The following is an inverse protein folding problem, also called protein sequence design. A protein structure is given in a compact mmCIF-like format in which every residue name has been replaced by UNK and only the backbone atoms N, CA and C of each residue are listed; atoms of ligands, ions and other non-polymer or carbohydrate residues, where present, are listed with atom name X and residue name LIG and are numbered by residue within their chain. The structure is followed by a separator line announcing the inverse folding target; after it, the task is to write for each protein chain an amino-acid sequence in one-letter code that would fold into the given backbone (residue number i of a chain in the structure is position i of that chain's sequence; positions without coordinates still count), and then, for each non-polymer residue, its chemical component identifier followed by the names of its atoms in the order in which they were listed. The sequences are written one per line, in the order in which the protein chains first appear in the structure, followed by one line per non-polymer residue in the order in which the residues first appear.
data_IF_754971403112
#
_entry.id   IF_754971403112
#
_cell.length_a   1.000
_cell.length_b   1.000
_cell.length_c   1.000
_cell.angle_alpha   90.00
_cell.angle_beta   90.00
_cell.angle_gamma   90.00
#
_symmetry.space_group_name_H-M   'P 1'
#
loop_
_entity.id
_entity.type
_entity.pdbx_description
1 polymer ?
#
# COMPACT_ATOMS: atom_id res chain seq x y z
N UNK A 1 -11.51 -17.15 -3.68
CA UNK A 1 -10.04 -16.63 -3.48
C UNK A 1 -9.49 -17.19 -2.79
N UNK A 2 -8.26 -17.78 -3.35
CA UNK A 2 -7.30 -18.94 -2.25
C UNK A 2 -6.93 -18.23 -1.06
N UNK A 3 -6.82 -18.17 -0.01
CA UNK A 3 -6.11 -17.55 1.15
C UNK A 3 -4.43 -18.17 1.60
N UNK A 4 -3.89 -16.95 2.35
CA UNK A 4 -2.25 -17.12 2.33
C UNK A 4 -2.35 -18.32 3.02
N UNK A 5 -3.53 -18.76 4.15
CA UNK A 5 -3.21 -19.88 5.27
C UNK A 5 -3.55 -21.19 3.86
N UNK A 6 -3.84 -21.17 2.84
CA UNK A 6 -4.24 -22.75 2.39
C UNK A 6 -2.98 -22.81 1.19
N UNK A 7 -2.40 -21.34 0.63
CA UNK A 7 -1.06 -21.48 0.20
C UNK A 7 -0.04 -22.64 1.30
N UNK A 8 0.31 -21.76 1.97
CA UNK A 8 1.22 -21.89 3.23
C UNK A 8 0.94 -23.93 3.58
N UNK A 9 -0.22 -24.34 3.64
CA UNK A 9 -0.69 -25.47 3.45
C UNK A 9 -0.08 -26.56 2.41
N UNK A 10 0.15 -25.94 1.41
CA UNK A 10 0.87 -26.97 0.08
C UNK A 10 1.94 -26.72 -0.05
N UNK A 11 2.68 -26.07 0.67
CA UNK A 11 3.76 -25.63 1.40
C UNK A 11 4.62 -26.74 2.02
N UNK A 12 3.80 -27.33 2.90
CA UNK A 12 4.43 -28.03 3.69
C UNK A 12 4.72 -29.54 3.36
N UNK A 13 3.78 -29.95 2.16
CA UNK A 13 4.10 -31.50 2.12
C UNK A 13 5.23 -31.21 0.84
N UNK A 14 5.87 -32.60 1.03
CA UNK A 14 7.38 -31.96 -0.80
C UNK A 14 6.86 -32.26 -1.90
N UNK A 15 5.96 -33.18 -1.88
CA UNK A 15 4.96 -33.25 -3.52
C UNK A 15 4.14 -32.26 -3.70
N UNK A 16 3.08 -31.88 -2.87
CA UNK A 16 2.49 -30.48 -3.03
C UNK A 16 3.25 -29.39 -3.61
N UNK A 17 4.49 -29.06 -2.83
CA UNK A 17 5.23 -27.93 -2.30
C UNK A 17 6.24 -28.21 -3.74
N UNK A 18 6.30 -29.03 -4.29
CA UNK A 18 7.41 -29.22 -5.80
C UNK A 18 6.30 -28.16 -6.66
N UNK A 19 5.12 -29.06 -7.03
CA UNK A 19 4.35 -29.00 -7.48
C UNK A 19 3.66 -27.28 -7.69
N UNK A 20 3.57 -26.61 -6.44
CA UNK A 20 3.48 -25.22 -6.72
C UNK A 20 4.57 -24.51 -6.77
N UNK A 21 5.93 -24.83 -6.68
CA UNK A 21 7.04 -24.36 -7.25
C UNK A 21 7.35 -23.98 -8.89
N UNK A 22 6.63 -25.26 -9.24
CA UNK A 22 6.89 -25.18 -10.87
C UNK A 22 5.91 -24.47 -11.47
N UNK A 23 4.79 -24.01 -10.75
CA UNK A 23 3.72 -23.01 -11.74
C UNK A 23 4.09 -21.91 -11.79
N UNK A 24 3.59 -21.47 -12.96
CA UNK A 24 3.84 -19.79 -13.00
C UNK A 24 3.35 -18.78 -12.00
N UNK A 25 3.66 -18.74 -11.41
CA UNK A 25 2.63 -17.51 -10.29
C UNK A 25 2.61 -16.43 -10.93
N UNK A 26 0.94 -16.19 -11.14
CA UNK A 26 0.79 -14.33 -11.77
C UNK A 26 0.33 -13.49 -10.18
N UNK A 27 1.93 -13.44 -10.01
CA UNK A 27 2.20 -12.13 -8.50
C UNK A 27 1.25 -11.08 -9.13
N UNK A 28 0.31 -10.72 -8.05
CA UNK A 28 -0.38 -9.36 -8.22
C UNK A 28 1.01 -7.92 -8.43
N UNK A 29 0.73 -6.93 -9.47
CA UNK A 29 2.07 -5.96 -9.40
C UNK A 29 0.77 -4.65 -8.46
N UNK A 30 2.30 -3.98 -8.03
CA UNK A 30 1.37 -2.80 -7.60
C UNK A 30 0.26 -2.02 -8.13
N UNK A 31 0.71 -1.93 -9.40
CA UNK A 31 -0.28 -1.20 -10.60
C UNK A 31 -1.40 -2.09 -10.42
N UNK A 32 -1.69 -3.03 -11.08
CA UNK A 32 -2.72 -3.97 -10.97
C UNK A 32 -3.73 -3.84 -9.04
N UNK A 33 -2.91 -3.98 -7.96
CA UNK A 33 -3.89 -3.57 -6.92
C UNK A 33 -4.30 -2.33 -6.52
N UNK A 34 -3.25 -1.83 -7.15
CA UNK A 34 -3.96 -0.21 -6.81
C UNK A 34 -5.43 0.23 -7.88
N UNK A 35 -5.38 0.03 -8.94
CA UNK A 35 -6.18 0.00 -10.00
C UNK A 35 -7.56 -0.90 -9.15
N UNK A 36 -7.53 -1.97 -8.50
CA UNK A 36 -8.61 -2.61 -7.86
C UNK A 36 -8.54 -1.98 -6.61
N UNK A 37 -8.33 -1.07 -5.99
CA UNK A 37 -8.90 -0.28 -4.88
C UNK A 37 -9.05 0.69 -5.24
N UNK A 38 -8.87 1.38 -6.24
CA UNK A 38 -9.96 2.73 -6.80
C UNK A 38 -10.58 2.21 -7.28
N UNK A 39 -11.27 1.05 -7.82
CA UNK A 39 -12.28 0.62 -8.45
C UNK A 39 -13.32 0.67 -7.55
N UNK A 40 -12.86 -0.47 -6.28
CA UNK A 40 -13.23 -0.60 -4.94
C UNK A 40 -13.94 0.47 -4.64
N UNK A 41 -13.05 1.58 -4.31
CA UNK A 41 -12.92 3.14 -3.78
C UNK A 41 -14.03 3.91 -4.73
N UNK A 42 -14.74 3.31 -6.07
CA UNK A 42 -14.86 4.34 -6.93
C UNK A 42 -14.45 5.76 -7.11
N UNK A 43 -12.99 5.59 -6.89
CA UNK A 43 -12.25 6.94 -7.16
C UNK A 43 -11.51 7.18 -8.57
N UNK A 44 -11.63 8.08 -8.91
CA UNK A 44 -10.74 8.26 -10.55
C UNK A 44 -9.35 8.14 -10.96
N UNK A 45 -8.71 8.10 -11.68
CA UNK A 45 -7.08 8.50 -11.59
C UNK A 45 -6.80 9.49 -11.67
N UNK A 46 -7.80 10.70 -12.02
CA UNK A 46 -7.44 12.51 -11.47
C UNK A 46 -7.62 12.65 -10.10
N UNK A 47 -8.54 11.97 -9.47
CA UNK A 47 -8.95 12.23 -7.77
C UNK A 47 -8.04 11.56 -7.51
N UNK A 48 -7.75 10.19 -7.58
CA UNK A 48 -6.34 9.89 -6.65
C UNK A 48 -4.66 10.52 -6.55
N UNK A 49 -4.96 11.20 -8.30
CA UNK A 49 -3.15 11.62 -8.15
C UNK A 49 -3.43 13.61 -7.77
N UNK A 50 -4.83 13.95 -7.96
CA UNK A 50 -5.18 14.93 -6.79
C UNK A 50 -4.97 14.87 -5.07
N UNK A 51 -5.17 13.77 -4.94
CA UNK A 51 -5.49 13.49 -3.00
C UNK A 51 -4.47 13.02 -2.82
N UNK A 52 -3.52 12.57 -3.73
CA UNK A 52 -2.09 12.21 -3.32
C UNK A 52 -1.03 13.03 -3.50
N UNK A 53 -1.09 13.89 -4.02
CA UNK A 53 -0.20 15.01 -4.39
C UNK A 53 1.18 14.57 -5.13
N UNK A 54 0.67 14.31 -6.27
CA UNK A 54 1.72 13.72 -7.41
C UNK A 54 1.41 14.19 -8.36
N UNK A 55 2.15 13.98 -9.57
CA UNK A 55 2.15 14.54 -11.00
C UNK A 55 1.56 13.85 -11.33
N UNK A 56 0.85 14.09 -12.24
CA UNK A 56 -0.28 13.63 -13.78
C UNK A 56 1.06 12.12 -13.89
N UNK A 57 2.12 12.75 -15.20
CA UNK A 57 2.74 11.87 -15.50
C UNK A 57 2.80 11.09 -14.70
N UNK A 58 3.69 11.29 -13.83
CA UNK A 58 4.13 10.16 -12.57
C UNK A 58 2.74 9.29 -11.90
N UNK A 59 1.58 9.84 -11.70
CA UNK A 59 0.61 8.93 -11.43
C UNK A 59 0.07 8.05 -12.27
N UNK A 60 0.21 8.41 -13.79
CA UNK A 60 -0.76 7.62 -14.97
C UNK A 60 1.06 6.84 -15.29
N UNK A 61 2.05 6.73 -14.76
CA UNK A 61 3.22 5.79 -14.91
C UNK A 61 3.00 4.76 -13.91
N UNK A 62 2.68 5.38 -12.71
CA UNK A 62 2.18 4.18 -11.79
C UNK A 62 1.05 3.00 -12.29
N UNK A 63 0.28 4.12 -12.30
CA UNK A 63 -0.94 2.85 -12.74
C UNK A 63 -1.06 2.31 -14.03
N UNK A 64 0.06 2.99 -15.24
CA UNK A 64 0.47 1.07 -16.12
C UNK A 64 1.49 0.38 -15.78
N UNK A 65 2.11 0.73 -14.64
CA UNK A 65 3.17 -0.24 -13.95
C UNK A 65 4.67 -0.20 -14.45
N UNK A 66 4.68 1.18 -15.12
CA UNK A 66 6.10 1.94 -15.57
C UNK A 66 7.03 2.03 -14.51
N UNK A 67 6.34 2.41 -13.19
CA UNK A 67 7.15 2.58 -11.81
C UNK A 67 6.27 2.51 -10.78
N UNK A 68 7.16 1.88 -9.70
CA UNK A 68 6.91 1.38 -8.59
C UNK A 68 6.92 2.69 -7.53
N UNK A 69 5.66 3.11 -6.64
CA UNK A 69 5.75 4.29 -5.98
C UNK A 69 6.26 3.82 -5.18
N UNK A 70 7.08 5.19 -4.24
CA UNK A 70 7.73 4.78 -2.82
C UNK A 70 6.80 4.79 -1.53
N UNK A 71 7.14 4.21 -0.55
CA UNK A 71 6.34 3.84 0.49
C UNK A 71 5.40 5.04 1.01
N UNK A 72 6.07 6.50 1.30
CA UNK A 72 5.40 7.40 1.29
C UNK A 72 3.99 7.43 0.55
N UNK A 73 4.03 7.64 -0.52
CA UNK A 73 3.09 7.17 -1.67
C UNK A 73 2.49 6.62 -1.24
N UNK A 74 2.40 5.55 -0.87
CA UNK A 74 1.54 4.31 -0.79
C UNK A 74 0.88 4.68 0.85
N UNK A 75 1.29 4.74 1.66
CA UNK A 75 0.76 5.57 2.95
C UNK A 75 -0.01 6.50 2.70
N UNK A 76 0.03 7.58 1.66
CA UNK A 76 -0.62 9.00 1.24
C UNK A 76 -2.33 7.93 0.53
N UNK A 77 -1.69 7.23 -0.36
CA UNK A 77 -2.75 6.20 -0.60
C UNK A 77 -3.68 5.52 -0.05
N UNK A 78 -2.96 5.02 0.82
CA UNK A 78 -4.11 4.37 1.91
C UNK A 78 -4.69 5.20 3.01
N UNK A 79 -4.08 6.70 3.13
CA UNK A 79 -4.80 7.76 3.44
C UNK A 79 -6.07 7.99 3.05
N UNK A 80 -5.91 8.55 1.52
CA UNK A 80 -6.94 9.17 0.45
C UNK A 80 -8.21 8.27 0.25
N UNK A 81 -7.57 6.88 -0.29
CA UNK A 81 -8.77 6.08 -0.15
C UNK A 81 -9.53 5.18 1.57
N UNK A 82 -8.70 5.66 1.97
CA UNK A 82 -9.45 5.26 3.81
C UNK A 82 -9.39 3.74 3.89
N UNK A 83 -8.31 3.45 3.64
CA UNK A 83 -7.88 2.16 3.50
C UNK A 83 -7.87 1.36 5.32
N UNK A 84 -8.52 0.26 5.11
CA UNK A 84 -7.98 -1.11 6.23
C UNK A 84 -6.51 -0.74 6.74
N UNK A 85 -6.22 -1.21 7.65
CA UNK A 85 -4.73 -1.30 8.14
C UNK A 85 -4.14 -2.74 7.45
N UNK A 86 -5.08 -3.73 6.95
CA UNK A 86 -4.96 -4.83 6.35
C UNK A 86 -4.69 -4.87 4.96
N UNK A 87 -5.74 -3.79 4.20
CA UNK A 87 -5.25 -3.22 2.65
C UNK A 87 -3.69 -2.52 2.60
N UNK A 88 -3.95 -1.41 3.79
CA UNK A 88 -2.73 -1.17 3.33
C UNK A 88 -1.23 -1.26 3.59
N UNK A 89 -1.10 -2.84 4.64
CA UNK A 89 0.07 -3.76 4.38
C UNK A 89 -0.04 -4.55 3.35
N UNK A 90 -0.69 -5.23 2.90
CA UNK A 90 -0.92 -5.92 1.46
C UNK A 90 -0.25 -4.73 0.47
N UNK A 91 -0.84 -3.53 0.45
CA UNK A 91 -0.70 -2.53 -0.47
C UNK A 91 1.28 -2.28 -0.63
N UNK A 92 1.40 -2.08 0.59
CA UNK A 92 3.30 -1.93 1.01
C UNK A 92 4.05 -3.36 0.39
N UNK A 93 3.39 -4.29 0.96
CA UNK A 93 3.96 -5.38 0.28
C UNK A 93 4.35 -5.79 -1.18
N UNK A 94 3.20 -5.61 -1.73
CA UNK A 94 3.27 -5.04 -3.10
C UNK A 94 3.75 -4.30 -3.82
N UNK A 95 3.86 -3.43 -3.43
CA UNK A 95 5.11 -2.05 -3.31
C UNK A 95 6.48 -2.65 -3.10
N UNK A 96 6.86 -3.62 -2.48
CA UNK A 96 8.11 -3.60 -2.04
C UNK A 96 8.79 -2.60 -1.08
N UNK A 97 7.64 -2.39 0.01
CA UNK A 97 7.82 -1.11 0.40
C UNK A 97 7.58 -2.22 1.74
N UNK A 98 8.26 -2.11 3.32
CA UNK A 98 8.21 -2.64 4.56
C UNK A 98 6.95 -2.39 4.85
N UNK A 99 6.80 -3.33 5.71
CA UNK A 99 5.28 -3.26 6.56
C UNK A 99 5.58 -2.31 7.97
N UNK A 100 4.07 -1.48 8.28
CA UNK A 100 3.88 -0.69 9.01
C UNK A 100 4.10 -1.10 10.36
N UNK A 101 5.49 -0.96 11.03
CA UNK A 101 5.64 -1.64 12.45
C UNK A 101 5.39 -0.97 13.48
N UNK A 102 4.25 -1.61 14.25
CA UNK A 102 3.95 -0.32 15.78
C UNK A 102 5.21 0.12 16.51
N UNK A 103 6.35 -0.65 16.75
CA UNK A 103 7.32 0.20 17.79
C UNK A 103 7.89 1.29 17.30
N UNK A 104 7.65 1.06 15.89
CA UNK A 104 8.16 2.79 15.26
C UNK A 104 7.14 3.56 15.19
N UNK A 105 7.25 4.67 15.98
CA UNK A 105 6.51 5.85 16.25
C UNK A 105 6.19 6.70 15.09
N UNK A 106 6.43 6.28 14.03
CA UNK A 106 5.73 7.41 12.75
C UNK A 106 4.78 6.07 11.97
N UNK A 107 5.41 4.68 12.25
CA UNK A 107 4.29 3.88 12.09
C UNK A 107 3.77 3.48 12.35
N UNK A 108 3.54 3.70 14.25
CA UNK A 108 1.85 3.74 15.21
C UNK A 108 1.21 4.40 14.65
N UNK A 109 2.01 6.16 14.35
CA UNK A 109 0.43 6.94 13.96
C UNK A 109 0.30 7.50 13.02
N UNK A 110 0.77 6.52 11.90
CA UNK A 110 0.20 6.52 10.35
C UNK A 110 -0.84 5.32 10.87
N UNK A 111 -0.27 3.89 11.53
CA UNK A 111 -2.10 3.05 12.05
C UNK A 111 -2.85 3.35 12.50
N UNK A 112 -2.53 4.23 13.96
CA UNK A 112 -3.34 5.13 14.07
C UNK A 112 -4.25 6.31 13.42
N UNK A 113 -3.56 6.64 12.27
CA UNK A 113 -4.06 7.52 11.40
C UNK A 113 -5.95 6.75 10.92
N UNK A 114 -5.60 5.66 10.36
CA UNK A 114 -5.62 4.87 9.53
C UNK A 114 -6.87 4.61 9.73
N UNK A 115 -7.05 3.84 11.51
CA UNK A 115 -7.71 3.34 12.33
C UNK A 115 -8.68 4.34 12.34
N UNK A 116 -8.40 5.74 12.80
CA UNK A 116 -9.51 7.08 13.34
C UNK A 116 -9.66 7.52 11.62
N UNK A 117 -9.32 7.13 10.66
CA UNK A 117 -10.37 7.63 9.34
C UNK A 117 -9.86 9.07 9.45
N UNK A 118 -8.69 9.04 9.86
CA UNK A 118 -8.43 10.56 9.53
C UNK A 118 -7.63 10.74 7.83
N UNK A 119 -8.01 12.23 7.70
CA UNK A 119 -7.68 12.80 6.33
C UNK A 119 -6.06 13.14 6.25
N UNK A 120 -5.67 13.38 5.10
CA UNK A 120 -3.98 13.32 5.11
C UNK A 120 -3.36 14.37 6.05
N UNK A 121 -4.23 16.18 5.69
CA UNK A 121 -3.93 17.14 6.50
C UNK A 121 -4.08 16.66 8.20
N UNK A 122 -5.03 16.17 8.83
CA UNK A 122 -5.16 15.60 10.03
C UNK A 122 -3.88 14.77 10.66
N UNK A 123 -3.44 13.52 9.65
CA UNK A 123 -1.95 12.91 9.79
C UNK A 123 -0.84 13.81 9.78
N UNK A 124 -0.47 14.67 8.87
CA UNK A 124 0.80 15.12 8.72
C UNK A 124 0.41 16.57 9.99
N UNK A 125 -0.76 16.33 10.27
CA UNK A 125 -0.61 17.44 11.82
C UNK A 125 -0.09 16.63 13.25
N UNK A 126 -0.82 15.15 13.01
CA UNK A 126 -0.66 14.30 13.96
C UNK A 126 1.12 14.05 13.80
N UNK A 127 1.66 13.69 12.62
CA UNK A 127 3.11 13.31 12.32
C UNK A 127 3.93 14.72 13.11
N UNK A 128 3.11 16.48 12.68
CA UNK A 128 4.04 17.12 13.06
C UNK A 128 4.35 17.05 14.68
N UNK A 129 2.98 16.89 15.42
CA UNK A 129 2.85 16.84 16.21
C UNK A 129 4.20 16.05 17.22
N UNK A 130 4.41 15.21 16.67
CA UNK A 130 5.13 13.98 17.22
C UNK A 130 6.82 13.68 16.66
N UNK A 131 7.26 15.50 16.17
CA UNK A 131 8.18 15.42 15.48
C UNK A 131 8.59 14.30 14.82
N UNK A 132 7.69 13.54 13.56
CA UNK A 132 8.18 12.63 12.80
C UNK A 132 7.96 13.36 11.41
N UNK A 133 8.61 12.72 10.76
CA UNK A 133 8.95 12.76 9.00
C UNK A 133 7.62 13.29 8.28
N UNK A 134 7.04 13.83 7.90
CA UNK A 134 6.09 14.11 6.90
C UNK A 134 6.55 13.07 5.64
N UNK A 135 5.02 12.86 5.56
CA UNK A 135 4.64 11.67 4.51
C UNK A 135 4.65 12.57 2.78
N UNK A 136 4.96 14.08 3.06
CA UNK A 136 5.28 14.67 1.99
C UNK A 136 7.07 14.85 1.25
N UNK A 137 7.94 14.30 2.50
CA UNK A 137 9.10 14.70 2.52
C UNK A 137 9.66 14.02 1.51
N UNK A 138 10.72 14.40 0.67
CA UNK A 138 11.63 13.48 -0.14
C UNK A 138 12.08 12.50 0.57
N UNK A 139 12.35 11.30 0.46
CA UNK A 139 13.44 10.21 0.56
C UNK A 139 14.17 10.73 0.09
N UNK A 140 15.49 10.97 0.91
CA UNK A 140 17.06 12.07 0.71
C UNK A 140 17.71 10.71 0.31
#
# INVERSE_FOLDING_TARGET
METTSTLFDKLRSRKSGTNFLKQTQNTPTCARILRELLENAKMSAPEWIAGTDISKSYGYQILNGDRIPGRDILLRTSLVLQLSLKETQRLLAVGDCGALYPKIRRDAAVIFALNQKMSLLETEELLASLPERSLFAKDS
#
